data_IF_564959005693
#
_entry.id   IF_564959005693
#
_cell.length_a   1.000
_cell.length_b   1.000
_cell.length_c   1.000
_cell.angle_alpha   90.00
_cell.angle_beta   90.00
_cell.angle_gamma   90.00
#
_symmetry.space_group_name_H-M   'P 1'
#
loop_
_entity.id
_entity.type
_entity.pdbx_description
1 polymer ?
#
# COMPACT_ATOMS: atom_id res chain seq x y z
N UNK A 1 -7.80 -2.33 -15.07
CA UNK A 1 -9.01 -3.13 -14.09
C UNK A 1 -10.43 -3.07 -14.96
N UNK A 2 -10.90 -1.92 -15.79
CA UNK A 2 -12.14 -2.50 -16.14
C UNK A 2 -11.96 -3.25 -17.53
N UNK A 3 -11.07 -3.35 -18.94
CA UNK A 3 -10.52 -4.79 -19.36
C UNK A 3 -11.34 -5.67 -18.95
N UNK A 4 -10.77 -6.35 -17.75
CA UNK A 4 -10.81 -7.70 -17.24
C UNK A 4 -12.71 -7.93 -16.76
N UNK A 5 -12.91 -6.55 -16.00
CA UNK A 5 -14.39 -6.60 -15.97
C UNK A 5 -15.54 -6.52 -17.04
N UNK A 6 -15.23 -6.17 -18.33
CA UNK A 6 -15.53 -5.74 -19.68
C UNK A 6 -15.71 -7.78 -20.15
N UNK A 7 -14.56 -8.16 -19.83
CA UNK A 7 -14.46 -9.74 -20.46
C UNK A 7 -15.67 -10.39 -19.47
N UNK A 8 -15.28 -10.62 -17.79
CA UNK A 8 -16.18 -11.29 -17.15
C UNK A 8 -17.59 -10.89 -17.60
N UNK A 9 -18.25 -9.90 -18.01
CA UNK A 9 -19.47 -9.38 -18.44
C UNK A 9 -19.44 -10.15 -19.60
N UNK A 10 -18.73 -9.84 -20.17
CA UNK A 10 -19.06 -11.25 -21.94
C UNK A 10 -19.02 -11.97 -21.55
N UNK A 11 -18.08 -13.04 -20.77
CA UNK A 11 -18.57 -14.85 -21.26
C UNK A 11 -18.69 -14.83 -20.41
N UNK A 12 -18.88 -14.56 -18.67
CA UNK A 12 -19.55 -14.94 -17.51
C UNK A 12 -18.68 -15.75 -16.33
N UNK A 13 -17.18 -15.60 -16.89
CA UNK A 13 -16.09 -15.91 -16.76
C UNK A 13 -15.88 -15.80 -15.15
N UNK A 14 -15.61 -16.43 -14.06
CA UNK A 14 -15.29 -16.35 -12.36
C UNK A 14 -14.69 -15.45 -12.35
N UNK A 15 -14.82 -13.75 -11.49
CA UNK A 15 -14.06 -13.06 -11.13
C UNK A 15 -12.77 -13.03 -10.32
N UNK A 16 -12.64 -14.67 -9.81
CA UNK A 16 -11.38 -14.60 -8.97
C UNK A 16 -10.42 -15.05 -10.14
N UNK A 17 -10.93 -16.46 -10.81
CA UNK A 17 -10.03 -16.01 -11.97
C UNK A 17 -9.58 -15.19 -13.15
N UNK A 18 -10.06 -14.31 -12.90
CA UNK A 18 -9.81 -13.18 -13.97
C UNK A 18 -9.03 -12.03 -13.17
N UNK A 19 -9.65 -12.10 -12.57
CA UNK A 19 -8.75 -10.35 -11.11
C UNK A 19 -7.58 -10.93 -10.48
N UNK A 20 -6.48 -12.08 -10.82
CA UNK A 20 -5.60 -12.50 -9.97
C UNK A 20 -4.66 -11.57 -10.06
N UNK A 21 -3.51 -11.52 -9.20
CA UNK A 21 -2.26 -10.73 -8.97
C UNK A 21 -1.48 -10.90 -9.81
N UNK A 22 -0.88 -10.15 -10.25
CA UNK A 22 0.04 -10.26 -11.41
C UNK A 22 1.05 -10.94 -11.03
N UNK A 23 2.30 -11.33 -11.62
CA UNK A 23 3.23 -11.88 -10.96
C UNK A 23 4.40 -11.13 -10.17
N UNK A 24 4.78 -11.42 -9.36
CA UNK A 24 5.79 -10.57 -8.29
C UNK A 24 6.87 -10.04 -8.99
N UNK A 25 7.83 -9.87 -9.22
CA UNK A 25 9.24 -8.94 -9.51
C UNK A 25 10.31 -9.20 -8.88
N UNK A 26 10.15 -8.60 -7.77
CA UNK A 26 10.46 -9.04 -6.38
C UNK A 26 10.24 -8.32 -5.02
N UNK A 27 10.35 -9.60 -3.97
CA UNK A 27 9.86 -8.92 -2.82
C UNK A 27 11.17 -8.18 -1.88
N UNK A 28 10.84 -7.33 -1.40
CA UNK A 28 11.44 -6.86 -0.48
C UNK A 28 11.54 -6.49 1.22
N UNK A 29 12.12 -7.56 1.46
CA UNK A 29 11.99 -7.80 3.00
C UNK A 29 12.47 -6.97 3.65
N UNK A 30 12.28 -6.57 5.24
CA UNK A 30 12.68 -5.49 6.07
C UNK A 30 13.62 -5.82 6.82
N UNK A 31 14.37 -4.58 6.70
CA UNK A 31 15.56 -5.02 7.72
C UNK A 31 15.25 -4.99 8.98
N UNK A 32 15.36 -5.50 9.81
CA UNK A 32 15.47 -6.17 11.33
C UNK A 32 16.06 -5.11 12.19
N UNK A 33 17.48 -4.65 11.33
CA UNK A 33 18.08 -3.64 12.12
C UNK A 33 17.61 -2.68 12.28
N UNK A 34 16.84 -1.93 11.13
CA UNK A 34 16.20 -0.96 10.92
C UNK A 34 14.64 -0.60 12.04
N UNK A 35 14.32 -1.47 11.91
CA UNK A 35 13.19 -1.65 12.39
C UNK A 35 12.53 -0.50 13.60
N UNK A 36 13.20 -0.22 14.88
CA UNK A 36 13.38 0.69 16.18
C UNK A 36 13.64 1.81 15.24
N UNK A 37 15.04 1.96 14.71
CA UNK A 37 15.22 3.29 13.99
C UNK A 37 13.85 3.96 13.66
N UNK A 38 13.10 3.79 12.52
CA UNK A 38 12.21 3.90 12.17
C UNK A 38 10.82 4.03 12.60
N UNK A 39 10.93 3.44 13.84
CA UNK A 39 9.64 3.53 14.93
C UNK A 39 10.22 5.00 15.06
N UNK A 40 11.12 5.03 15.93
CA UNK A 40 11.40 6.39 16.82
C UNK A 40 11.35 7.68 16.00
N UNK A 41 11.43 7.35 14.25
CA UNK A 41 11.62 8.57 13.31
C UNK A 41 10.19 8.49 13.11
N UNK A 42 9.02 7.92 13.55
CA UNK A 42 8.04 7.42 12.72
C UNK A 42 7.01 8.89 13.99
N UNK A 43 7.59 7.66 15.44
CA UNK A 43 6.84 8.68 16.43
C UNK A 43 6.99 10.64 16.29
N UNK A 44 8.40 10.60 16.05
CA UNK A 44 8.86 12.19 16.14
C UNK A 44 7.96 12.89 14.50
N UNK A 45 7.78 11.95 13.53
CA UNK A 45 7.21 12.59 12.63
C UNK A 45 5.66 13.01 12.79
N UNK A 46 5.35 12.11 13.82
CA UNK A 46 4.02 11.87 13.84
C UNK A 46 3.26 13.31 15.19
N UNK A 47 3.95 13.18 16.06
CA UNK A 47 4.36 14.27 17.15
C UNK A 47 4.47 16.21 16.42
N UNK A 48 5.56 15.80 15.15
CA UNK A 48 5.73 17.29 14.63
C UNK A 48 4.17 17.77 13.99
N UNK A 49 3.82 16.52 13.15
CA UNK A 49 2.17 17.20 12.82
C UNK A 49 1.23 18.26 13.42
N UNK A 50 0.61 17.67 14.68
CA UNK A 50 -0.25 18.71 15.21
C UNK A 50 0.32 19.90 15.70
N UNK A 51 1.62 19.89 16.17
CA UNK A 51 2.48 20.97 16.73
C UNK A 51 2.38 22.14 15.46
N UNK A 52 3.17 21.52 14.54
CA UNK A 52 3.09 22.52 13.25
C UNK A 52 1.70 23.32 12.81
N UNK A 53 0.87 22.32 12.59
CA UNK A 53 -0.84 22.40 12.06
C UNK A 53 -1.37 23.70 12.86
N UNK A 54 -1.09 23.56 14.03
CA UNK A 54 -2.00 24.28 15.30
C UNK A 54 -1.20 26.30 15.32
N UNK A 55 0.41 26.58 14.62
CA UNK A 55 0.69 27.31 14.14
C UNK A 55 0.46 28.04 12.97
N UNK A 56 0.36 27.26 11.81
CA UNK A 56 0.21 27.54 10.46
C UNK A 56 -1.34 27.56 10.28
N UNK A 57 -2.53 27.05 10.90
CA UNK A 57 -3.72 26.80 10.24
C UNK A 57 -4.55 28.07 11.06
#
# INVERSE_FOLDING_TARGET
GAARLGLIAATGADPLEVCTAPRTDATIEPDAALGGVYADAYQRYRELYPAIRAVTA
#
